data_IF_949205347418
#
_entry.id   IF_949205347418
#
_cell.length_a   1.000
_cell.length_b   1.000
_cell.length_c   1.000
_cell.angle_alpha   90.00
_cell.angle_beta   90.00
_cell.angle_gamma   90.00
#
_symmetry.space_group_name_H-M   'P 1'
#
loop_
_entity.id
_entity.type
_entity.pdbx_description
1 polymer ?
#
# COMPACT_ATOMS: atom_id res chain seq x y z
N UNK A 1 -38.03 -0.25 -30.36
CA UNK A 1 -37.29 -0.17 -29.45
C UNK A 1 -35.94 -0.57 -29.12
N UNK A 2 -34.98 0.35 -28.94
CA UNK A 2 -33.75 -0.13 -29.27
C UNK A 2 -32.95 -1.06 -28.13
N UNK A 3 -33.05 -2.00 -28.25
CA UNK A 3 -32.35 -3.14 -27.49
C UNK A 3 -30.98 -2.90 -26.89
N UNK A 4 -30.76 -2.26 -25.39
CA UNK A 4 -29.39 -2.31 -25.08
C UNK A 4 -28.89 -4.14 -25.39
N UNK A 5 -27.58 -3.75 -25.94
CA UNK A 5 -27.21 -5.36 -25.80
C UNK A 5 -25.80 -5.09 -24.74
N UNK A 6 -25.96 -5.53 -23.48
CA UNK A 6 -24.95 -5.96 -22.57
C UNK A 6 -23.92 -6.54 -22.58
N UNK A 7 -23.77 -7.52 -23.82
CA UNK A 7 -22.90 -8.91 -24.37
C UNK A 7 -21.50 -7.75 -23.95
N UNK A 8 -21.04 -6.67 -24.50
CA UNK A 8 -19.95 -6.21 -24.06
C UNK A 8 -19.08 -6.28 -22.28
N UNK A 9 -20.33 -6.39 -21.55
CA UNK A 9 -19.79 -6.25 -20.12
C UNK A 9 -19.50 -7.59 -19.55
N UNK A 10 -19.55 -8.80 -20.21
CA UNK A 10 -19.08 -9.80 -19.92
C UNK A 10 -18.11 -10.23 -20.25
N UNK A 11 -16.85 -9.27 -21.19
CA UNK A 11 -16.09 -9.60 -21.59
C UNK A 11 -14.43 -9.04 -20.89
N UNK A 12 -15.14 -7.66 -19.59
CA UNK A 12 -14.20 -7.96 -18.75
C UNK A 12 -13.82 -8.37 -17.84
N UNK A 13 -13.96 -9.58 -17.35
CA UNK A 13 -13.32 -10.14 -16.84
C UNK A 13 -11.41 -11.08 -17.30
N UNK A 14 -11.29 -10.66 -17.93
CA UNK A 14 -9.72 -11.18 -18.02
C UNK A 14 -8.88 -9.47 -17.91
N UNK A 15 -8.90 -9.29 -16.57
CA UNK A 15 -7.78 -8.16 -16.35
C UNK A 15 -7.78 -7.62 -14.85
N UNK A 16 -9.15 -8.22 -14.62
CA UNK A 16 -9.14 -8.17 -12.77
C UNK A 16 -8.30 -8.44 -12.14
N UNK A 17 -7.89 -10.34 -12.42
CA UNK A 17 -6.76 -10.55 -11.87
C UNK A 17 -5.26 -10.11 -11.73
N UNK A 18 -5.21 -9.18 -12.83
CA UNK A 18 -4.31 -8.42 -12.90
C UNK A 18 -4.29 -7.07 -11.70
N UNK A 19 -5.19 -6.72 -11.76
CA UNK A 19 -5.50 -5.38 -10.88
C UNK A 19 -4.89 -5.53 -9.52
N UNK A 20 -5.25 -6.76 -8.99
CA UNK A 20 -4.88 -7.48 -7.73
C UNK A 20 -3.24 -6.63 -7.53
N UNK A 21 -2.38 -8.05 -8.52
CA UNK A 21 -0.85 -7.34 -8.31
C UNK A 21 -0.07 -6.36 -8.53
N UNK A 22 -1.45 -5.47 -9.45
CA UNK A 22 -0.86 -4.02 -10.30
C UNK A 22 -1.17 -3.07 -8.75
N UNK A 23 -1.74 -2.96 -8.17
CA UNK A 23 -2.40 -2.67 -7.29
C UNK A 23 -0.96 -2.69 -5.83
N UNK A 24 -0.89 -4.06 -5.63
CA UNK A 24 -0.35 -4.01 -4.73
C UNK A 24 1.27 -3.58 -4.74
N UNK A 25 1.67 -3.79 -6.65
CA UNK A 25 2.53 -3.08 -6.79
C UNK A 25 3.21 -1.50 -6.45
N UNK A 26 1.91 -1.44 -7.29
CA UNK A 26 1.84 0.39 -6.88
C UNK A 26 1.58 1.05 -5.43
N UNK A 27 0.83 -0.12 -4.61
CA UNK A 27 0.80 0.68 -3.07
C UNK A 27 2.43 0.40 -2.44
N UNK A 28 2.94 -0.63 -3.20
CA UNK A 28 4.75 -1.00 -2.63
C UNK A 28 5.55 0.08 -3.07
N UNK A 29 4.94 0.97 -4.53
CA UNK A 29 6.29 1.35 -5.15
C UNK A 29 6.21 3.27 -4.68
N UNK A 30 4.75 3.45 -4.07
CA UNK A 30 5.14 4.53 -3.22
C UNK A 30 5.60 4.25 -2.00
N UNK A 31 5.11 3.06 -1.71
CA UNK A 31 6.55 3.06 -0.52
C UNK A 31 8.05 2.26 -0.78
N UNK A 32 8.71 3.21 -1.34
CA UNK A 32 10.21 3.33 -0.99
C UNK A 32 10.13 3.58 0.60
N UNK A 33 9.50 2.76 1.45
CA UNK A 33 9.35 3.05 3.09
C UNK A 33 10.37 2.81 3.49
N UNK A 34 11.18 4.58 3.52
CA UNK A 34 12.25 4.65 4.31
C UNK A 34 13.12 3.52 5.18
N UNK A 35 13.73 2.79 4.59
CA UNK A 35 14.23 1.19 6.06
C UNK A 35 15.14 2.34 6.93
N UNK A 36 14.76 1.82 8.29
CA UNK A 36 14.10 1.05 8.52
C UNK A 36 12.63 1.48 8.73
N UNK A 37 12.06 0.55 8.53
CA UNK A 37 10.43 0.85 8.97
C UNK A 37 9.84 1.47 10.35
N UNK A 38 9.52 2.64 9.73
CA UNK A 38 8.94 3.91 11.36
C UNK A 38 7.98 4.07 10.98
N UNK A 39 6.95 4.19 11.53
CA UNK A 39 5.91 5.24 12.44
C UNK A 39 5.80 6.44 13.17
N UNK A 40 5.04 7.53 12.13
CA UNK A 40 5.25 9.26 13.45
C UNK A 40 3.68 9.00 13.91
N UNK A 41 3.32 9.28 15.52
CA UNK A 41 2.16 9.35 15.80
C UNK A 41 2.38 10.83 16.36
N UNK A 42 1.08 11.59 16.38
CA UNK A 42 1.03 12.94 16.88
C UNK A 42 0.82 12.22 18.44
N UNK A 43 0.86 12.86 19.22
CA UNK A 43 0.38 12.30 20.34
C UNK A 43 0.10 13.61 21.86
N UNK A 44 0.07 14.86 20.55
CA UNK A 44 -0.55 16.15 21.42
C UNK A 44 -0.21 17.53 20.72
N UNK A 45 -0.58 18.63 20.55
CA UNK A 45 -0.53 19.48 19.59
C UNK A 45 1.08 20.34 19.57
N UNK A 46 1.80 19.61 20.12
CA UNK A 46 3.57 19.97 20.10
C UNK A 46 4.19 18.70 20.55
N UNK A 47 3.52 17.69 19.95
CA UNK A 47 4.26 16.08 20.67
C UNK A 47 3.62 15.34 20.10
N UNK A 48 5.30 14.50 19.11
CA UNK A 48 4.81 13.29 18.38
C UNK A 48 6.41 12.48 19.17
N UNK A 49 5.88 10.81 18.34
CA UNK A 49 6.14 9.70 19.00
C UNK A 49 6.97 9.07 17.77
N UNK A 50 7.87 8.32 17.64
CA UNK A 50 8.58 7.95 16.53
C UNK A 50 8.95 6.55 16.54
N UNK A 51 8.41 6.21 15.92
CA UNK A 51 8.25 4.55 16.25
C UNK A 51 9.49 3.75 15.60
N UNK A 52 9.93 3.49 15.73
CA UNK A 52 11.70 2.36 14.31
C UNK A 52 11.27 1.05 14.66
N UNK A 53 11.13 0.41 13.79
CA UNK A 53 11.63 -1.57 13.91
C UNK A 53 12.84 -1.77 13.50
N UNK A 54 13.14 -1.88 14.65
CA UNK A 54 15.33 -2.33 13.98
C UNK A 54 15.57 -3.85 14.71
N UNK A 55 14.97 -4.61 13.60
CA UNK A 55 15.04 -6.06 13.88
C UNK A 55 16.06 -6.72 13.59
N UNK A 56 16.72 -7.07 14.49
CA UNK A 56 18.01 -8.01 14.22
C UNK A 56 19.18 -6.85 14.75
N UNK A 57 19.15 -5.99 15.11
CA UNK A 57 20.57 -5.21 15.81
C UNK A 57 20.39 -5.24 16.87
N UNK A 58 21.46 -5.08 17.58
CA UNK A 58 21.98 -4.93 19.11
C UNK A 58 21.86 -3.73 19.84
N UNK A 59 21.79 -3.54 20.70
CA UNK A 59 21.40 -2.12 21.51
C UNK A 59 22.81 -1.39 21.27
N UNK A 60 23.66 -1.60 20.77
CA UNK A 60 25.24 -1.08 20.89
C UNK A 60 24.96 -1.07 19.27
N UNK A 61 24.71 -1.00 18.49
CA UNK A 61 24.43 -0.87 16.67
C UNK A 61 23.25 0.28 16.35
N UNK A 62 22.64 0.41 17.22
CA UNK A 62 21.93 1.81 17.35
C UNK A 62 22.31 2.64 17.60
#
# INVERSE_FOLDING_TARGET
MATIDLTPLYRSTVGFDRLGPMLETALRNDHAAAYPPYDIEVIDENRYAITIAVAGFERSEL
#
